data_IF_281006525851
#
_entry.id   IF_281006525851
#
_cell.length_a   1.000
_cell.length_b   1.000
_cell.length_c   1.000
_cell.angle_alpha   90.00
_cell.angle_beta   90.00
_cell.angle_gamma   90.00
#
_symmetry.space_group_name_H-M   'P 1'
#
loop_
_entity.id
_entity.type
_entity.pdbx_description
1 polymer ?
#
# COMPACT_ATOMS: atom_id res chain seq x y z
N UNK A 1 14.36 22.89 12.84
CA UNK A 1 13.31 21.97 13.32
C UNK A 1 14.37 20.64 13.56
N UNK A 2 14.71 19.51 14.69
CA UNK A 2 14.82 18.48 15.05
C UNK A 2 14.20 16.99 13.88
N UNK A 3 15.11 16.96 13.42
CA UNK A 3 14.26 15.68 12.67
C UNK A 3 14.65 14.45 13.51
N UNK A 4 13.30 13.82 13.50
CA UNK A 4 13.39 12.72 14.46
C UNK A 4 11.54 12.47 14.89
N UNK A 5 11.59 10.53 14.82
CA UNK A 5 10.52 10.39 15.19
C UNK A 5 9.66 10.71 16.26
N UNK A 6 8.95 11.56 16.41
CA UNK A 6 8.30 11.64 17.59
C UNK A 6 7.14 10.68 18.60
N UNK A 7 7.13 11.02 19.75
CA UNK A 7 5.86 9.78 20.40
C UNK A 7 4.56 10.56 20.11
N UNK A 8 3.50 10.51 19.54
CA UNK A 8 1.98 11.42 19.65
C UNK A 8 0.82 9.98 20.30
N UNK A 9 1.48 8.74 20.48
CA UNK A 9 0.23 8.12 21.86
C UNK A 9 -0.26 9.25 22.74
N UNK A 10 -1.60 9.27 22.88
CA UNK A 10 -2.31 9.46 23.85
C UNK A 10 -1.79 8.93 24.92
N UNK A 11 -1.66 9.88 26.08
CA UNK A 11 -1.42 9.31 27.71
C UNK A 11 -2.71 8.56 27.89
N UNK A 12 -3.74 8.46 27.52
CA UNK A 12 -4.60 7.54 27.44
C UNK A 12 -4.81 6.01 27.61
N UNK A 13 -3.93 5.74 26.34
CA UNK A 13 -3.70 4.15 25.90
C UNK A 13 -1.68 4.15 26.49
N UNK A 14 -2.01 2.55 27.00
CA UNK A 14 -0.59 1.54 27.80
C UNK A 14 0.76 2.74 27.31
N UNK A 15 1.11 4.04 27.55
CA UNK A 15 1.96 4.91 26.96
C UNK A 15 3.76 4.27 27.56
N UNK A 16 3.64 3.40 28.66
CA UNK A 16 4.92 2.93 29.37
C UNK A 16 5.73 1.52 28.81
N UNK A 17 4.88 0.97 27.35
CA UNK A 17 5.93 0.21 26.77
C UNK A 17 7.42 0.68 26.09
N UNK A 18 8.20 0.21 26.18
CA UNK A 18 9.15 0.30 25.69
C UNK A 18 9.43 0.69 24.32
N UNK A 19 8.51 0.44 23.30
CA UNK A 19 8.63 0.45 21.82
C UNK A 19 9.04 1.55 21.16
N UNK A 20 8.13 3.31 21.43
CA UNK A 20 8.32 3.83 21.22
C UNK A 20 10.14 4.57 21.18
N UNK A 21 10.57 4.29 22.52
CA UNK A 21 12.16 4.69 22.56
C UNK A 21 13.18 3.73 21.79
N UNK A 22 12.73 2.45 21.91
CA UNK A 22 13.58 1.61 20.62
C UNK A 22 13.38 2.39 19.13
N UNK A 23 11.89 2.49 18.39
CA UNK A 23 11.96 2.72 17.46
C UNK A 23 12.29 4.40 17.18
N UNK A 24 12.70 5.46 18.48
CA UNK A 24 12.69 6.72 18.15
C UNK A 24 14.70 6.60 17.97
N UNK A 25 15.33 5.61 18.42
CA UNK A 25 16.75 5.01 18.41
C UNK A 25 17.12 4.81 17.19
N UNK A 26 16.51 3.43 16.74
CA UNK A 26 16.82 3.17 16.07
C UNK A 26 16.35 4.01 14.62
N UNK A 27 15.30 4.89 14.60
CA UNK A 27 15.13 5.99 13.30
C UNK A 27 16.35 7.09 13.41
N UNK A 28 17.17 7.02 14.44
CA UNK A 28 18.26 7.95 13.85
C UNK A 28 19.69 7.52 13.26
N UNK A 29 19.77 6.03 13.66
CA UNK A 29 20.94 5.26 12.93
C UNK A 29 20.84 5.68 11.13
N UNK A 30 21.81 5.58 11.06
CA UNK A 30 22.16 5.85 9.18
C UNK A 30 21.90 4.84 8.45
N UNK A 31 21.29 5.25 7.33
CA UNK A 31 21.07 3.85 6.24
C UNK A 31 22.02 3.39 5.60
N UNK A 32 22.61 2.21 6.06
CA UNK A 32 23.74 1.37 4.88
C UNK A 32 22.68 1.05 3.95
N UNK A 33 22.43 1.22 2.38
CA UNK A 33 22.69 0.42 1.36
C UNK A 33 23.02 -0.49 0.39
N UNK A 34 22.66 -1.21 0.26
CA UNK A 34 23.59 -1.85 -0.66
C UNK A 34 22.73 -2.72 -1.80
N UNK A 35 23.18 -2.30 -3.26
CA UNK A 35 22.40 -2.72 -4.18
C UNK A 35 23.07 -3.18 -5.55
N UNK A 36 22.55 -3.89 -6.27
CA UNK A 36 22.84 -4.13 -7.58
C UNK A 36 22.07 -3.70 -8.65
N UNK A 37 21.76 -2.34 -8.33
CA UNK A 37 21.48 -1.55 -9.83
C UNK A 37 22.40 -0.78 -10.14
N UNK A 38 22.41 -0.13 -11.26
CA UNK A 38 24.17 0.33 -11.95
C UNK A 38 23.71 1.67 -11.24
N UNK A 39 24.66 1.99 -11.03
CA UNK A 39 25.68 3.91 -10.53
C UNK A 39 25.12 4.90 -11.53
N UNK A 40 25.35 4.48 -13.13
CA UNK A 40 24.46 5.23 -14.13
C UNK A 40 23.12 5.63 -14.38
N UNK A 41 22.14 4.45 -14.05
CA UNK A 41 20.75 5.11 -13.99
C UNK A 41 20.16 5.44 -13.03
N UNK A 42 20.92 5.31 -11.65
CA UNK A 42 20.08 5.91 -10.71
C UNK A 42 21.14 6.61 -9.79
N UNK A 43 20.93 8.44 -9.13
CA UNK A 43 21.00 8.60 -8.06
C UNK A 43 21.24 8.11 -6.55
N UNK A 44 22.11 8.61 -6.00
CA UNK A 44 21.98 7.59 -3.98
C UNK A 44 20.16 8.45 -4.47
N UNK A 45 20.00 9.37 -4.42
CA UNK A 45 18.61 10.07 -3.49
C UNK A 45 17.18 9.12 -4.34
N UNK A 46 17.41 8.99 -5.94
CA UNK A 46 16.30 7.90 -6.04
C UNK A 46 16.43 6.54 -5.72
N UNK A 47 17.81 6.01 -5.04
CA UNK A 47 17.81 4.86 -4.08
C UNK A 47 17.27 4.88 -3.26
N UNK A 48 17.71 5.71 -1.96
CA UNK A 48 17.08 6.19 -0.97
C UNK A 48 15.33 6.01 -0.99
N UNK A 49 15.36 7.05 -2.22
CA UNK A 49 13.58 7.26 -2.57
C UNK A 49 12.60 5.62 -2.80
N UNK A 50 13.40 4.98 -3.60
CA UNK A 50 12.96 3.37 -3.76
C UNK A 50 12.74 2.46 -2.36
N UNK A 51 14.03 2.86 -1.84
CA UNK A 51 13.88 2.08 -0.46
C UNK A 51 13.03 2.45 0.63
N UNK A 52 12.88 3.81 0.43
CA UNK A 52 11.66 4.29 1.49
C UNK A 52 10.56 3.91 1.09
N UNK A 53 10.02 3.08 0.19
CA UNK A 53 9.15 2.59 0.06
C UNK A 53 8.35 1.14 0.52
N UNK A 54 9.65 0.29 1.23
CA UNK A 54 9.89 -0.84 1.35
C UNK A 54 8.58 -0.62 2.20
N UNK A 55 8.19 0.04 3.43
CA UNK A 55 6.93 0.32 4.33
C UNK A 55 5.93 -0.14 3.81
N UNK A 56 5.89 -0.20 2.52
CA UNK A 56 4.34 -0.47 1.74
C UNK A 56 4.04 -2.06 2.30
N UNK A 57 5.08 -2.65 1.96
CA UNK A 57 4.98 -4.39 2.23
C UNK A 57 4.74 -4.77 3.65
N UNK A 58 4.96 -3.79 4.99
CA UNK A 58 4.40 -4.03 5.98
C UNK A 58 2.85 -3.43 6.35
N UNK A 59 2.56 -2.53 5.29
CA UNK A 59 1.09 -2.06 5.38
C UNK A 59 0.19 -2.82 4.92
N UNK A 60 1.08 -3.51 3.98
CA UNK A 60 -0.08 -4.42 2.57
C UNK A 60 -0.35 -5.83 3.65
N UNK A 61 0.77 -6.15 4.40
CA UNK A 61 0.48 -7.76 5.34
C UNK A 61 -0.14 -7.12 6.90
N UNK A 62 -0.11 -5.81 7.18
CA UNK A 62 -1.00 -5.58 8.32
C UNK A 62 -2.50 -5.15 7.44
N UNK A 63 -3.06 -5.00 6.43
CA UNK A 63 -4.33 -4.56 5.64
C UNK A 63 -4.75 -6.35 5.81
N UNK A 64 -3.98 -6.96 5.16
CA UNK A 64 -4.20 -8.48 4.61
C UNK A 64 -4.27 -9.08 5.75
N UNK A 65 -4.16 -9.17 7.04
CA UNK A 65 -4.30 -10.08 8.41
C UNK A 65 -5.44 -8.81 9.41
N UNK A 66 -5.91 -7.43 9.18
CA UNK A 66 -6.89 -6.77 9.81
C UNK A 66 -8.48 -6.87 9.36
N UNK A 67 -9.28 -7.47 10.08
CA UNK A 67 -11.04 -7.36 9.76
C UNK A 67 -10.76 -6.69 9.98
N UNK A 68 -10.80 -5.07 10.16
CA UNK A 68 -11.65 -4.02 10.37
C UNK A 68 -11.22 -3.01 8.56
N UNK A 69 -10.34 -3.28 8.43
CA UNK A 69 -9.34 -2.58 7.26
C UNK A 69 -9.38 -2.74 6.06
N UNK A 70 -9.14 -4.83 6.03
CA UNK A 70 -8.63 -5.57 4.90
C UNK A 70 -9.16 -6.43 4.46
N UNK A 71 -8.46 -7.87 4.86
CA UNK A 71 -8.91 -8.78 3.84
C UNK A 71 -9.13 -9.78 5.38
N UNK A 72 -8.77 -9.70 6.69
CA UNK A 72 -9.65 -10.25 7.69
C UNK A 72 -9.11 -11.51 8.13
N UNK A 73 -7.51 -11.70 7.28
CA UNK A 73 -6.64 -12.91 7.36
C UNK A 73 -6.75 -13.71 8.54
N UNK A 74 -6.77 -12.91 9.77
CA UNK A 74 -6.74 -13.33 11.44
C UNK A 74 -7.27 -13.93 12.14
N UNK A 75 -8.54 -14.47 11.44
CA UNK A 75 -10.20 -14.81 11.72
C UNK A 75 -10.01 -16.50 10.87
N UNK A 76 -8.84 -16.19 9.77
CA UNK A 76 -9.04 -17.56 9.36
C UNK A 76 -9.05 -19.09 9.59
N UNK A 77 -8.38 -18.59 11.61
CA UNK A 77 -8.45 -20.00 12.39
C UNK A 77 -8.09 -21.09 12.03
N UNK A 78 -7.40 -20.92 10.41
CA UNK A 78 -6.67 -22.34 9.90
C UNK A 78 -5.73 -23.05 10.19
N UNK A 79 -5.36 -24.37 10.69
CA UNK A 79 -3.98 -25.01 11.39
C UNK A 79 -3.28 -25.41 10.04
N UNK A 80 -3.64 -26.17 8.83
CA UNK A 80 -3.29 -26.45 7.41
C UNK A 80 -2.84 -25.55 6.56
N UNK A 81 -1.83 -25.67 6.34
CA UNK A 81 -0.85 -24.97 5.39
C UNK A 81 -1.41 -24.69 3.73
N UNK A 82 -1.71 -26.04 3.41
CA UNK A 82 -2.60 -26.29 2.13
C UNK A 82 -3.84 -24.86 2.30
N UNK A 83 -4.60 -25.04 2.79
CA UNK A 83 -5.61 -23.96 2.89
C UNK A 83 -5.72 -22.86 3.19
N UNK A 84 -4.60 -22.53 4.06
CA UNK A 84 -4.27 -21.18 4.24
C UNK A 84 -3.20 -20.58 2.89
N UNK A 85 -2.59 -21.10 2.23
CA UNK A 85 -1.84 -20.90 0.91
C UNK A 85 -3.58 -20.82 -0.47
N UNK A 86 -3.95 -21.18 -0.23
CA UNK A 86 -5.48 -21.37 -1.19
C UNK A 86 -6.01 -20.01 -0.75
N UNK A 87 -6.19 -19.65 0.93
CA UNK A 87 -6.47 -18.39 1.15
C UNK A 87 -5.91 -17.24 0.72
N UNK A 88 -4.51 -17.44 0.82
CA UNK A 88 -3.42 -16.48 0.56
C UNK A 88 -3.51 -16.10 -1.41
N UNK A 89 -3.81 -17.28 -2.26
CA UNK A 89 -4.20 -17.19 -3.29
C UNK A 89 -5.63 -16.28 -3.51
N UNK A 90 -6.56 -16.34 -2.78
CA UNK A 90 -7.71 -15.88 -2.98
C UNK A 90 -7.74 -14.44 -2.40
N UNK A 91 -6.66 -14.39 -1.53
CA UNK A 91 -6.61 -12.09 -0.84
C UNK A 91 -5.37 -12.10 -2.13
N UNK A 92 -4.67 -12.52 -2.64
CA UNK A 92 -4.00 -12.20 -3.73
C UNK A 92 -5.24 -11.39 -5.35
N UNK A 93 -5.99 -12.63 -5.51
CA UNK A 93 -7.27 -12.20 -6.41
C UNK A 93 -8.24 -11.44 -6.34
N UNK A 94 -8.40 -10.95 -4.99
CA UNK A 94 -9.34 -10.14 -4.47
C UNK A 94 -8.45 -9.17 -4.26
N UNK A 95 -7.10 -8.84 -4.13
CA UNK A 95 -6.18 -7.42 -3.77
C UNK A 95 -5.86 -6.79 -5.12
N UNK A 96 -5.87 -7.93 -6.33
CA UNK A 96 -5.68 -7.63 -7.74
C UNK A 96 -6.75 -6.40 -8.00
N UNK A 97 -8.11 -7.37 -7.93
CA UNK A 97 -9.54 -7.16 -8.28
C UNK A 97 -9.49 -5.65 -7.96
N UNK A 98 -9.43 -5.13 -6.79
CA UNK A 98 -9.42 -3.85 -5.95
C UNK A 98 -8.36 -2.90 -6.58
N UNK A 99 -7.56 -3.04 -6.90
CA UNK A 99 -6.61 -2.62 -7.54
C UNK A 99 -7.14 -1.68 -9.05
N UNK A 100 -7.59 -2.86 -10.23
CA UNK A 100 -7.82 -2.17 -11.38
C UNK A 100 -9.46 -1.76 -10.98
N UNK A 101 -9.99 -1.90 -9.80
CA UNK A 101 -10.93 -0.88 -9.20
C UNK A 101 -10.51 0.22 -9.10
N UNK A 102 -9.82 0.25 -8.23
CA UNK A 102 -9.37 1.62 -7.87
C UNK A 102 -8.55 2.54 -8.62
N UNK A 103 -7.82 1.58 -9.70
CA UNK A 103 -6.97 2.32 -10.85
C UNK A 103 -8.43 3.18 -11.90
N UNK A 104 -9.29 2.65 -12.09
CA UNK A 104 -10.53 2.67 -12.56
C UNK A 104 -11.25 3.81 -12.03
N UNK A 105 -11.73 4.12 -10.61
CA UNK A 105 -12.46 4.79 -9.75
C UNK A 105 -11.56 6.51 -10.10
N UNK A 106 -9.82 6.21 -9.96
CA UNK A 106 -9.13 7.40 -10.05
C UNK A 106 -9.11 8.00 -11.03
N UNK A 107 -9.31 7.24 -12.17
CA UNK A 107 -9.34 7.70 -13.63
C UNK A 107 -10.87 8.81 -13.57
N UNK A 108 -11.97 8.24 -12.85
CA UNK A 108 -12.94 8.78 -12.91
C UNK A 108 -13.20 10.04 -11.95
N UNK A 109 -12.37 10.38 -11.30
CA UNK A 109 -12.21 11.14 -9.57
C UNK A 109 -13.41 11.12 -8.84
N UNK A 110 -13.76 9.67 -8.59
CA UNK A 110 -14.21 8.87 -7.72
C UNK A 110 -13.91 8.86 -6.28
N UNK A 111 -12.52 9.26 -5.88
CA UNK A 111 -11.48 8.75 -4.67
C UNK A 111 -12.02 10.20 -4.36
N UNK A 112 -12.26 11.70 -4.79
CA UNK A 112 -13.25 12.57 -3.80
C UNK A 112 -14.56 12.44 -3.47
N UNK A 113 -15.18 11.35 -3.56
CA UNK A 113 -16.45 10.73 -3.10
C UNK A 113 -16.37 10.21 -1.67
N UNK A 114 -15.18 9.62 -1.56
CA UNK A 114 -14.69 9.13 -0.06
C UNK A 114 -13.62 9.95 0.20
N UNK A 115 -13.24 10.67 0.20
CA UNK A 115 -12.63 11.44 1.25
C UNK A 115 -13.45 12.77 2.04
N UNK A 116 -13.33 13.11 3.19
CA UNK A 116 -13.53 13.75 3.94
C UNK A 116 -12.90 15.46 3.93
N UNK A 117 -11.20 15.23 3.49
CA UNK A 117 -10.44 16.29 3.73
C UNK A 117 -10.40 17.16 2.43
N UNK A 118 -10.00 18.41 2.30
CA UNK A 118 -10.19 19.07 1.09
C UNK A 118 -9.06 19.09 0.08
N UNK A 119 -8.01 18.02 0.61
CA UNK A 119 -6.75 17.67 -0.27
C UNK A 119 -6.99 17.34 -1.50
N UNK A 120 -6.22 17.90 -2.52
CA UNK A 120 -6.24 18.01 -4.16
C UNK A 120 -5.20 17.59 -4.59
N UNK A 121 -4.23 18.06 -3.92
CA UNK A 121 -2.63 17.37 -4.63
C UNK A 121 -1.75 15.89 -4.45
N UNK A 122 -2.31 15.29 -3.87
CA UNK A 122 -2.16 13.84 -3.56
C UNK A 122 -3.37 12.51 -3.06
N UNK A 123 -3.17 11.46 -3.56
CA UNK A 123 -4.39 10.54 -3.01
C UNK A 123 -4.63 10.22 -1.43
N UNK A 124 -5.72 10.29 -0.93
CA UNK A 124 -5.82 10.41 0.02
C UNK A 124 -5.78 8.94 0.52
N UNK A 125 -6.74 8.14 -0.03
CA UNK A 125 -6.67 6.63 -0.20
C UNK A 125 -5.65 6.20 -0.69
N UNK A 126 -5.22 4.83 -0.12
CA UNK A 126 -4.70 3.65 -1.24
C UNK A 126 -5.70 3.47 -2.47
N UNK A 127 -5.03 3.33 -3.42
CA UNK A 127 -5.44 2.48 -4.56
C UNK A 127 -6.50 1.30 -4.29
N UNK A 128 -5.91 0.34 -3.77
CA UNK A 128 -6.76 -0.89 -3.05
C UNK A 128 -8.36 -0.46 -2.26
N UNK A 129 -7.74 0.96 -1.65
CA UNK A 129 -8.96 0.94 -0.51
C UNK A 129 -9.78 1.77 -1.16
N UNK A 130 -9.79 2.44 -2.22
CA UNK A 130 -10.21 3.49 -3.10
C UNK A 130 -11.54 2.10 -3.80
N UNK A 131 -10.47 1.22 -4.47
CA UNK A 131 -11.66 0.16 -4.98
C UNK A 131 -12.17 -1.30 -3.91
N UNK A 132 -11.89 -1.42 -3.20
CA UNK A 132 -12.61 -1.44 -1.93
C UNK A 132 -14.09 -0.78 -1.41
N UNK A 133 -13.76 0.32 -1.11
CA UNK A 133 -14.93 1.10 -1.46
C UNK A 133 -15.90 0.95 -2.31
N UNK A 134 -15.25 1.56 -3.61
CA UNK A 134 -16.22 1.78 -4.68
C UNK A 134 -16.73 0.11 -4.89
N UNK A 135 -16.35 -1.28 -4.64
CA UNK A 135 -16.78 -2.61 -5.31
C UNK A 135 -18.05 -2.18 -4.09
N UNK A 136 -17.81 -2.01 -2.43
CA UNK A 136 -19.05 -2.06 -1.67
C UNK A 136 -20.56 -1.09 -1.94
N UNK A 137 -20.15 -0.18 -2.74
CA UNK A 137 -21.31 0.85 -2.79
C UNK A 137 -22.15 0.61 -4.39
N UNK A 138 -23.28 0.40 -4.81
CA UNK A 138 -23.94 -0.28 -6.09
C UNK A 138 -23.65 1.45 -6.48
N UNK A 139 -23.58 2.35 -6.05
CA UNK A 139 -23.58 3.96 -6.97
C UNK A 139 -22.91 3.99 -7.86
N UNK A 140 -21.57 2.97 -7.69
CA UNK A 140 -20.22 2.77 -8.87
C UNK A 140 -20.76 1.43 -9.90
N UNK A 141 -20.90 1.60 -10.71
CA UNK A 141 -20.77 1.01 -11.97
C UNK A 141 -19.52 0.37 -12.63
N UNK A 142 -18.86 -0.71 -12.59
CA UNK A 142 -17.88 -1.30 -13.60
C UNK A 142 -17.75 -2.42 -14.70
N UNK A 143 -17.71 -1.95 -15.31
CA UNK A 143 -18.02 -2.84 -16.41
C UNK A 143 -16.72 -3.90 -16.91
N UNK A 144 -16.53 -4.33 -17.58
CA UNK A 144 -15.63 -5.88 -17.84
C UNK A 144 -14.47 -4.86 -18.72
N UNK A 145 -14.99 -3.95 -19.77
CA UNK A 145 -14.27 -2.96 -20.20
C UNK A 145 -13.35 -2.09 -19.61
N UNK A 146 -13.90 -1.62 -18.26
CA UNK A 146 -13.49 -0.76 -17.72
C UNK A 146 -12.26 -1.23 -17.03
N UNK A 147 -13.00 -2.38 -16.80
CA UNK A 147 -11.75 -3.11 -15.37
C UNK A 147 -10.30 -3.69 -17.24
N UNK A 148 -10.76 -3.84 -18.10
CA UNK A 148 -9.61 -3.89 -19.10
C UNK A 148 -8.58 -2.78 -19.24
N UNK A 149 -9.60 -1.67 -19.50
CA UNK A 149 -8.50 -0.26 -19.42
C UNK A 149 -7.63 0.05 -18.35
N UNK A 150 -8.31 -0.77 -16.72
CA UNK A 150 -7.70 -0.36 -16.01
C UNK A 150 -6.57 -1.04 -15.93
N UNK A 151 -6.45 -2.28 -16.38
CA UNK A 151 -5.61 -3.22 -16.65
C UNK A 151 -4.00 -2.59 -17.32
N UNK A 152 -5.03 -2.33 -18.58
CA UNK A 152 -3.99 -1.42 -19.78
C UNK A 152 -2.88 -0.05 -19.10
N UNK A 153 -3.88 0.37 -18.26
CA UNK A 153 -3.04 1.67 -17.54
C UNK A 153 -1.99 1.21 -16.19
N UNK A 154 -2.82 0.03 -15.39
CA UNK A 154 -1.71 -0.28 -14.59
C UNK A 154 -0.28 -0.93 -15.22
N UNK A 155 -0.82 -1.52 -16.22
CA UNK A 155 0.74 -2.42 -16.84
C UNK A 155 1.72 -0.94 -17.17
N UNK A 156 1.12 -0.49 -17.98
CA UNK A 156 1.88 0.92 -18.02
C UNK A 156 2.78 1.49 -17.41
N UNK A 157 1.45 1.73 -15.82
CA UNK A 157 2.52 2.40 -14.89
C UNK A 157 3.41 1.90 -14.06
N UNK A 158 3.49 0.26 -14.68
CA UNK A 158 4.40 -0.57 -13.80
C UNK A 158 5.25 -0.61 -14.92
N UNK A 159 5.35 -0.36 -16.39
CA UNK A 159 6.55 0.04 -16.90
C UNK A 159 7.53 0.60 -16.71
N UNK A 160 6.75 2.41 -16.57
CA UNK A 160 7.30 3.57 -16.31
C UNK A 160 7.70 3.89 -15.16
N UNK A 161 6.87 3.04 -14.00
CA UNK A 161 7.81 3.25 -12.54
C UNK A 161 8.24 1.75 -12.39
N UNK A 162 8.13 0.89 -12.70
CA UNK A 162 8.32 -0.45 -11.99
C UNK A 162 10.15 -0.36 -12.14
N UNK A 163 10.41 -0.63 -11.14
CA UNK A 163 12.34 -0.65 -10.83
C UNK A 163 12.70 -1.53 -11.36
N UNK A 164 11.82 -2.76 -11.88
CA UNK A 164 12.43 -4.38 -12.05
C UNK A 164 12.14 -4.37 -13.82
N UNK A 165 10.63 -3.68 -14.33
CA UNK A 165 10.76 -4.04 -15.94
C UNK A 165 11.25 -2.74 -16.59
N UNK A 166 11.48 -1.49 -16.39
CA UNK A 166 11.93 -0.16 -16.61
C UNK A 166 13.30 -0.57 -17.64
N UNK A 167 13.65 -0.50 -18.61
CA UNK A 167 14.33 -0.73 -19.32
C UNK A 167 16.09 -1.25 -18.52
N UNK A 168 16.66 -2.61 -18.45
CA UNK A 168 17.84 -3.12 -18.51
C UNK A 168 18.55 -2.41 -19.71
#
# INVERSE_FOLDING_TARGET
RSKGRKNQRSTRTHCHHPSPKIYSASAKEPWVLATNLPVEIRTPKQLVNIYSKRMQIEETFRDLKSPAYGLGLRHSRTSSSERFDIMLLIALMLQLTCWLAGVHAQKQGWDKHFQANTVRNRNVLSTVRLGMEVLRHSGYTITREDLLVAATLLAQNLFTHGYALGKL
#
